data_IF_142127548115
#
_entry.id   IF_142127548115
#
_cell.length_a   1.000
_cell.length_b   1.000
_cell.length_c   1.000
_cell.angle_alpha   90.00
_cell.angle_beta   90.00
_cell.angle_gamma   90.00
#
_symmetry.space_group_name_H-M   'P 1'
#
loop_
_entity.id
_entity.type
_entity.pdbx_description
1 polymer ?
#
# COMPACT_ATOMS: atom_id res chain seq x y z
N UNK A 1 -8.20 -28.59 -21.90
CA UNK A 1 -9.45 -27.49 -21.51
C UNK A 1 -8.49 -27.37 -19.81
N UNK A 2 -7.35 -28.08 -19.28
CA UNK A 2 -6.85 -27.78 -17.93
C UNK A 2 -5.83 -26.62 -18.20
N UNK A 3 -4.99 -26.84 -19.05
CA UNK A 3 -3.50 -25.80 -19.86
C UNK A 3 -3.93 -24.68 -19.94
N UNK A 4 -5.84 -24.72 -20.94
CA UNK A 4 -6.64 -23.22 -20.76
C UNK A 4 -6.60 -22.48 -19.23
N UNK A 5 -7.02 -23.49 -18.92
CA UNK A 5 -7.87 -22.51 -17.35
C UNK A 5 -6.77 -21.99 -16.55
N UNK A 6 -5.95 -22.79 -16.51
CA UNK A 6 -4.70 -22.20 -15.61
C UNK A 6 -3.57 -20.65 -16.19
N UNK A 7 -3.29 -20.98 -17.36
CA UNK A 7 -3.23 -19.63 -17.81
C UNK A 7 -4.36 -18.48 -18.12
N UNK A 8 -5.32 -18.87 -18.19
CA UNK A 8 -6.00 -17.53 -18.30
C UNK A 8 -6.93 -17.27 -17.37
N UNK A 9 -6.92 -17.79 -16.36
CA UNK A 9 -7.16 -17.41 -14.98
C UNK A 9 -5.80 -16.98 -14.19
N UNK A 10 -4.74 -17.21 -14.36
CA UNK A 10 -3.19 -16.53 -13.58
C UNK A 10 -3.28 -14.84 -14.52
N UNK A 11 -3.44 -14.84 -15.62
CA UNK A 11 -3.50 -13.33 -16.48
C UNK A 11 -4.56 -12.78 -15.92
N UNK A 12 -5.49 -13.12 -15.94
CA UNK A 12 -7.00 -12.41 -15.44
C UNK A 12 -6.78 -12.20 -13.87
N UNK A 13 -6.07 -12.68 -13.29
CA UNK A 13 -5.67 -12.14 -11.59
C UNK A 13 -4.45 -11.21 -11.41
N UNK A 14 -3.79 -10.71 -12.59
CA UNK A 14 -2.61 -10.18 -12.86
C UNK A 14 -3.03 -8.82 -13.64
N UNK A 15 -4.20 -9.05 -14.58
CA UNK A 15 -4.43 -7.84 -15.03
C UNK A 15 -5.44 -7.09 -14.30
N UNK A 16 -6.05 -7.88 -13.09
CA UNK A 16 -6.95 -6.78 -12.91
C UNK A 16 -6.84 -6.17 -11.67
N UNK A 17 -5.31 -5.75 -11.30
CA UNK A 17 -5.05 -5.25 -10.14
C UNK A 17 -4.45 -4.09 -10.49
N UNK A 18 -3.78 -4.65 -11.90
CA UNK A 18 -3.18 -3.24 -12.92
C UNK A 18 -4.14 -1.99 -13.18
N UNK A 19 -5.31 -2.62 -13.84
CA UNK A 19 -6.82 -1.97 -14.50
C UNK A 19 -7.69 -1.13 -13.88
N UNK A 20 -7.31 -1.60 -12.11
CA UNK A 20 -8.78 -0.90 -10.77
C UNK A 20 -7.95 0.17 -10.33
N UNK A 21 -8.07 1.30 -10.39
CA UNK A 21 -7.62 2.37 -9.48
C UNK A 21 -7.54 2.47 -8.14
N UNK A 22 -7.13 1.97 -7.32
CA UNK A 22 -7.06 1.32 -5.65
C UNK A 22 -6.10 2.46 -5.24
N UNK A 23 -7.49 3.89 -5.17
CA UNK A 23 -6.97 5.33 -5.16
C UNK A 23 -7.13 5.44 -3.52
N UNK A 24 -7.88 4.33 -2.32
CA UNK A 24 -7.90 4.61 -1.05
C UNK A 24 -7.50 3.18 -0.32
N UNK A 25 -7.06 1.82 -1.00
CA UNK A 25 -6.88 0.56 -0.45
C UNK A 25 -5.18 0.43 -0.27
N UNK A 26 -4.33 1.26 -1.30
CA UNK A 26 -3.17 1.15 -1.67
C UNK A 26 -2.36 1.36 -0.19
N UNK A 27 -2.89 1.97 0.63
CA UNK A 27 -1.74 2.00 1.47
C UNK A 27 -1.80 0.70 2.75
N UNK A 28 -2.97 0.21 3.38
CA UNK A 28 -2.88 -1.31 3.98
C UNK A 28 -1.86 -2.63 3.10
N UNK A 29 -2.40 -2.27 1.71
CA UNK A 29 -1.65 -3.28 1.35
C UNK A 29 -0.38 -3.26 0.92
N UNK A 30 0.13 -2.17 0.69
CA UNK A 30 1.73 -1.83 0.80
C UNK A 30 2.23 -1.78 1.95
N UNK A 31 1.80 -1.38 3.10
CA UNK A 31 2.37 -1.93 4.70
C UNK A 31 2.51 -2.88 4.93
N UNK A 32 1.48 -4.20 4.21
CA UNK A 32 1.41 -5.64 4.63
C UNK A 32 2.70 -5.87 3.72
N UNK A 33 2.60 -5.44 2.20
CA UNK A 33 3.84 -6.08 1.61
C UNK A 33 5.32 -5.41 2.09
N UNK A 34 5.25 -4.54 2.96
CA UNK A 34 6.29 -4.05 3.52
C UNK A 34 6.84 -5.41 4.77
N UNK A 35 5.70 -5.56 5.18
CA UNK A 35 5.82 -6.29 6.42
C UNK A 35 6.18 -8.09 5.55
N UNK A 36 5.65 -8.75 4.94
CA UNK A 36 6.20 -9.39 4.22
C UNK A 36 7.79 -9.48 3.44
N UNK A 37 7.86 -8.39 3.19
CA UNK A 37 9.59 -7.86 2.66
C UNK A 37 10.40 -7.82 3.61
N UNK A 38 9.72 -7.31 4.86
CA UNK A 38 10.88 -7.32 5.85
C UNK A 38 11.41 -8.44 6.40
N UNK A 39 10.14 -9.48 6.49
CA UNK A 39 10.30 -11.02 7.01
C UNK A 39 11.27 -11.52 6.05
N UNK A 40 11.03 -11.59 5.09
CA UNK A 40 11.72 -12.32 3.95
C UNK A 40 13.15 -11.64 3.92
N UNK A 41 13.78 -10.55 4.55
CA UNK A 41 14.70 -10.39 4.51
C UNK A 41 15.59 -10.22 6.09
N UNK A 42 14.98 -10.14 6.82
CA UNK A 42 15.32 -10.04 8.20
C UNK A 42 14.71 -10.57 8.98
N UNK A 43 13.88 -11.73 8.84
CA UNK A 43 13.15 -12.21 9.85
C UNK A 43 11.94 -12.14 10.77
N UNK A 44 12.38 -12.26 11.97
CA UNK A 44 11.54 -11.74 12.99
C UNK A 44 11.25 -10.33 12.67
N UNK A 45 12.80 -9.82 12.86
CA UNK A 45 13.03 -7.93 12.92
C UNK A 45 12.51 -7.42 11.60
N UNK A 46 11.96 -8.04 10.56
CA UNK A 46 11.54 -7.44 9.48
C UNK A 46 9.85 -6.92 9.78
N UNK A 47 9.40 -7.84 11.00
CA UNK A 47 7.81 -6.71 11.03
C UNK A 47 7.97 -5.39 11.62
N UNK A 48 9.44 -4.83 11.93
CA UNK A 48 9.04 -3.49 12.60
C UNK A 48 10.27 -3.00 11.61
N UNK A 49 11.59 -3.63 10.72
CA UNK A 49 11.75 -2.57 10.07
C UNK A 49 11.45 -2.63 8.61
N UNK A 50 10.57 -3.67 8.28
CA UNK A 50 9.97 -3.62 6.99
C UNK A 50 9.13 -1.90 6.70
N UNK A 51 8.17 -1.74 7.61
CA UNK A 51 7.67 -0.46 7.88
C UNK A 51 7.90 0.74 7.81
N UNK A 52 9.15 0.51 8.66
CA UNK A 52 9.93 1.82 9.33
C UNK A 52 10.71 2.17 7.62
N UNK A 53 11.55 1.40 7.03
CA UNK A 53 11.79 1.19 5.60
C UNK A 53 11.29 1.41 4.80
N UNK A 54 9.86 1.94 4.93
CA UNK A 54 8.62 1.90 3.69
C UNK A 54 8.39 3.23 4.33
N UNK A 55 8.04 3.55 5.20
CA UNK A 55 8.13 5.20 5.52
C UNK A 55 8.83 6.41 4.92
N UNK A 56 10.49 5.27 5.21
CA UNK A 56 11.24 6.49 4.81
C UNK A 56 10.81 6.31 3.11
N UNK A 57 10.87 5.64 2.38
CA UNK A 57 11.00 5.39 0.94
C UNK A 57 9.58 6.26 0.53
N UNK A 58 8.54 6.31 0.96
CA UNK A 58 7.42 6.74 0.29
C UNK A 58 7.94 8.86 1.22
N UNK A 59 8.10 8.88 2.02
CA UNK A 59 8.35 10.07 2.79
C UNK A 59 9.47 10.73 1.49
N UNK A 60 10.38 10.30 1.59
CA UNK A 60 11.50 10.46 0.33
C UNK A 60 10.83 10.77 -0.71
N UNK A 61 9.91 10.27 -1.29
CA UNK A 61 9.44 9.91 -2.51
C UNK A 61 8.03 11.19 -2.48
N UNK A 62 7.62 11.45 -1.66
CA UNK A 62 6.50 12.14 -1.35
C UNK A 62 6.98 13.81 -1.22
N UNK A 63 8.09 14.15 -0.23
CA UNK A 63 8.71 15.53 -0.30
C UNK A 63 9.53 15.54 -1.69
N UNK A 64 10.34 14.71 -2.38
CA UNK A 64 10.50 14.74 -4.03
C UNK A 64 9.54 15.57 -5.01
N UNK A 65 8.15 14.64 -4.91
CA UNK A 65 6.72 15.37 -5.73
C UNK A 65 6.60 16.59 -5.27
N UNK A 66 6.48 16.93 -4.00
CA UNK A 66 6.32 18.01 -3.20
C UNK A 66 7.44 19.64 -3.82
N UNK A 67 8.48 19.07 -3.38
CA UNK A 67 9.86 20.48 -3.66
C UNK A 67 9.53 20.29 -5.03
N UNK A 68 9.79 19.24 -5.97
CA UNK A 68 9.37 19.53 -7.34
C UNK A 68 8.76 19.27 -8.67
N UNK A 69 8.01 18.89 -8.31
CA UNK A 69 6.36 19.09 -8.97
C UNK A 69 5.26 19.85 -8.45
N UNK A 70 5.27 19.82 -7.28
CA UNK A 70 4.08 21.19 -6.50
C UNK A 70 2.94 20.01 -6.53
N UNK A 71 3.42 18.62 -6.80
CA UNK A 71 2.04 17.58 -5.96
C UNK A 71 1.96 18.25 -4.35
N UNK A 72 0.70 18.23 -3.83
CA UNK A 72 0.42 18.46 -2.48
C UNK A 72 0.98 17.31 -1.83
N UNK A 73 1.32 17.21 -0.56
CA UNK A 73 1.89 15.77 -0.07
C UNK A 73 0.64 15.69 0.62
N UNK A 74 0.51 14.13 0.41
CA UNK A 74 -0.50 12.92 0.86
C UNK A 74 0.34 12.58 1.92
N UNK A 75 -0.68 13.03 3.38
CA UNK A 75 -0.24 11.92 4.67
C UNK A 75 -0.22 11.09 4.68
N UNK A 76 0.98 10.39 4.77
CA UNK A 76 0.74 8.88 4.70
C UNK A 76 0.92 7.90 6.37
N UNK A 77 -0.73 8.45 6.96
CA UNK A 77 -0.59 8.16 7.90
C UNK A 77 -2.26 8.36 9.00
N UNK A 78 -2.84 8.86 8.06
CA UNK A 78 -4.05 9.35 8.90
C UNK A 78 -5.31 8.87 9.03
N UNK A 79 -5.66 7.40 7.90
CA UNK A 79 -6.36 6.63 7.67
C UNK A 79 -6.87 6.17 8.62
N UNK A 80 -6.23 5.53 9.31
CA UNK A 80 -6.77 4.55 10.43
C UNK A 80 -7.37 5.17 12.08
N UNK A 81 -6.77 6.08 12.32
CA UNK A 81 -7.34 7.50 13.67
C UNK A 81 -8.30 8.05 13.68
N UNK A 82 -8.78 8.45 12.77
CA UNK A 82 -10.38 9.21 12.58
C UNK A 82 -11.47 8.62 13.48
N UNK A 83 -11.64 8.58 14.70
CA UNK A 83 -13.07 7.94 14.87
C UNK A 83 -14.37 8.80 14.57
N UNK A 84 -14.68 8.41 13.52
CA UNK A 84 -15.87 8.43 12.98
C UNK A 84 -17.24 9.00 14.13
N UNK A 85 -16.64 10.34 14.52
CA UNK A 85 -17.68 10.85 15.97
C UNK A 85 -19.13 10.57 14.45
N UNK A 86 -20.15 9.31 15.15
CA UNK A 86 -21.76 9.60 14.56
C UNK A 86 -22.06 9.92 15.62
N UNK A 87 -22.71 11.00 15.02
CA UNK A 87 -23.52 12.16 16.21
C UNK A 87 -24.78 11.27 16.03
N UNK A 88 -25.53 10.70 17.19
CA UNK A 88 -26.50 10.16 16.93
C UNK A 88 -27.72 10.48 17.15
N UNK A 89 -27.67 12.05 16.63
CA UNK A 89 -28.99 12.55 17.04
C UNK A 89 -29.31 14.30 15.80
N UNK A 90 -28.72 13.90 14.61
CA UNK A 90 -29.43 14.23 13.71
C UNK A 90 -29.47 12.90 12.09
#
# INVERSE_FOLDING_TARGET
VVFHLIEVTNIDNFLRPILVPRAARLDSALMLLAVFAGIAMFGAWGIVIGPVLMIVIVTTISVYLAVYKGVPMEDVGEEDEKPKRRNPFW
#
